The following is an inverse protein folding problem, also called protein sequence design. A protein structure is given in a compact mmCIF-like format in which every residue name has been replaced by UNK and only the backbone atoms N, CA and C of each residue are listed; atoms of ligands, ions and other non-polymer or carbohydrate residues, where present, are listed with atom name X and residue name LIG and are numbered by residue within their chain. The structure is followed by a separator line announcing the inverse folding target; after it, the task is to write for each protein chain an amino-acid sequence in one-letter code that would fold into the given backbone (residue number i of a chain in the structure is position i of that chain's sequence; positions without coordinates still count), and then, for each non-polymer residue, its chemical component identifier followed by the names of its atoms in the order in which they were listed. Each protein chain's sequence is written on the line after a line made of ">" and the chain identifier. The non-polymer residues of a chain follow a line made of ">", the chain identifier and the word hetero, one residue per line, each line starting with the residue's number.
data_IF_350577793967
#
_entry.id   IF_350577793967
#
_cell.length_a   1.000
_cell.length_b   1.000
_cell.length_c   1.000
_cell.angle_alpha   90.00
_cell.angle_beta   90.00
_cell.angle_gamma   90.00
#
_symmetry.space_group_name_H-M   'P 1'
#
loop_
_entity.id
_entity.type
_entity.pdbx_description
1 polymer ?
#
# COMPACT_ATOMS: atom_id res chain seq x y z
N UNK A 1 -26.25 -24.10 -47.63
CA UNK A 1 -25.48 -22.81 -47.47
C UNK A 1 -25.22 -22.17 -46.12
N UNK A 2 -23.89 -22.49 -45.77
CA UNK A 2 -24.17 -21.73 -44.01
C UNK A 2 -23.79 -20.39 -44.19
N UNK A 3 -24.30 -19.48 -43.24
CA UNK A 3 -24.44 -18.43 -43.23
C UNK A 3 -23.15 -18.40 -41.78
N UNK A 4 -22.02 -17.94 -42.27
CA UNK A 4 -21.73 -17.48 -41.09
C UNK A 4 -21.66 -16.09 -40.39
N UNK A 5 -21.85 -16.60 -39.49
CA UNK A 5 -22.58 -15.42 -38.25
C UNK A 5 -21.31 -14.80 -37.61
N UNK A 6 -21.14 -13.62 -38.29
CA UNK A 6 -19.69 -12.71 -37.97
C UNK A 6 -20.15 -12.60 -36.65
N UNK A 7 -19.48 -13.14 -35.64
CA UNK A 7 -19.47 -12.71 -34.24
C UNK A 7 -18.01 -11.14 -34.65
N UNK A 8 -18.67 -9.76 -34.87
CA UNK A 8 -17.97 -8.92 -34.68
C UNK A 8 -17.50 -8.70 -32.86
N UNK A 9 -15.90 -8.66 -32.51
CA UNK A 9 -16.04 -9.05 -31.58
C UNK A 9 -15.63 -7.66 -31.06
N UNK A 10 -16.94 -6.47 -29.73
CA UNK A 10 -16.79 -5.57 -29.78
C UNK A 10 -14.96 -4.86 -29.71
N UNK A 11 -15.05 -3.60 -30.24
CA UNK A 11 -13.53 -3.07 -30.62
C UNK A 11 -13.45 -2.61 -28.70
N UNK A 12 -11.71 -3.20 -28.46
CA UNK A 12 -11.61 -3.07 -27.04
C UNK A 12 -11.25 -1.67 -26.96
N UNK A 13 -12.12 -0.89 -25.97
CA UNK A 13 -11.87 0.33 -26.03
C UNK A 13 -10.35 0.53 -25.59
N UNK A 14 -10.01 1.94 -25.44
CA UNK A 14 -8.70 2.52 -24.92
C UNK A 14 -8.18 2.14 -23.97
N UNK A 15 -7.73 0.95 -23.14
CA UNK A 15 -7.55 0.73 -22.02
C UNK A 15 -6.55 2.37 -21.12
N UNK A 16 -7.57 2.82 -20.82
CA UNK A 16 -7.45 4.01 -20.11
C UNK A 16 -7.11 3.53 -18.79
N UNK A 17 -5.77 3.65 -18.44
CA UNK A 17 -4.82 3.46 -16.82
C UNK A 17 -5.99 4.18 -15.30
N UNK A 18 -6.08 5.38 -15.73
CA UNK A 18 -7.45 5.71 -14.72
C UNK A 18 -8.60 4.99 -14.41
N UNK A 19 -9.19 4.27 -15.67
CA UNK A 19 -10.10 3.37 -15.07
C UNK A 19 -10.21 2.25 -13.92
N UNK A 20 -9.03 2.02 -14.10
CA UNK A 20 -8.25 0.88 -12.74
C UNK A 20 -8.05 1.41 -12.02
N UNK A 21 -7.95 2.87 -11.74
CA UNK A 21 -7.34 3.55 -10.34
C UNK A 21 -5.67 3.88 -10.07
N UNK A 22 -5.88 3.61 -11.78
CA UNK A 22 -3.52 3.36 -12.14
C UNK A 22 -3.11 4.72 -12.66
N UNK A 23 -2.15 5.35 -11.47
CA UNK A 23 -1.32 6.81 -12.06
C UNK A 23 -0.54 6.46 -13.38
N UNK A 24 -0.32 6.94 -13.92
CA UNK A 24 0.49 7.75 -15.18
C UNK A 24 1.61 7.79 -14.59
N UNK A 25 1.93 8.57 -13.33
CA UNK A 25 2.94 9.03 -12.44
C UNK A 25 3.22 7.65 -11.33
N UNK A 26 2.36 7.35 -11.20
CA UNK A 26 2.76 6.82 -9.36
C UNK A 26 2.22 4.89 -10.33
N UNK A 27 2.19 4.88 -10.96
CA UNK A 27 1.53 3.26 -11.35
C UNK A 27 0.17 3.04 -10.07
N UNK A 28 -0.20 1.98 -9.17
CA UNK A 28 -0.73 1.41 -8.23
C UNK A 28 -0.15 2.37 -7.19
N UNK A 29 0.31 3.42 -6.71
CA UNK A 29 0.83 4.19 -5.47
C UNK A 29 0.10 4.67 -5.18
N UNK A 30 -0.87 5.33 -4.07
CA UNK A 30 -1.43 6.17 -3.97
C UNK A 30 -0.31 7.93 -3.83
N UNK A 31 -0.90 8.61 -4.75
CA UNK A 31 -0.22 9.85 -4.95
C UNK A 31 -0.89 10.61 -4.12
N UNK A 32 0.48 11.09 -3.52
CA UNK A 32 0.56 12.38 -2.37
C UNK A 32 -0.59 11.73 -1.32
N UNK A 33 -0.13 11.23 -0.36
CA UNK A 33 -1.08 10.00 0.80
C UNK A 33 -0.93 11.17 1.47
N UNK A 34 -2.33 10.69 2.14
CA UNK A 34 -2.86 12.22 3.03
C UNK A 34 -2.06 11.78 4.58
N UNK A 35 -1.11 12.37 5.33
CA UNK A 35 -0.61 12.06 6.60
C UNK A 35 -1.53 12.23 7.68
N UNK A 36 -2.20 13.07 8.27
CA UNK A 36 -3.45 13.20 8.95
C UNK A 36 -4.86 13.11 8.89
N UNK A 37 -5.67 12.45 9.80
CA UNK A 37 -6.85 12.69 9.55
C UNK A 37 -7.65 13.59 10.07
N UNK A 38 -8.43 14.11 9.87
CA UNK A 38 -9.50 15.49 10.70
C UNK A 38 -9.88 15.49 11.73
N UNK A 39 -9.91 16.21 13.05
CA UNK A 39 -9.76 16.34 14.17
C UNK A 39 -10.42 15.30 14.93
N UNK A 40 -11.69 14.79 14.35
CA UNK A 40 -12.59 13.82 15.32
C UNK A 40 -12.08 12.37 15.33
N UNK A 41 -11.13 12.39 14.87
CA UNK A 41 -10.19 11.10 14.27
C UNK A 41 -8.72 10.70 15.02
N UNK A 42 -8.20 12.33 15.84
CA UNK A 42 -7.15 11.91 16.52
C UNK A 42 -6.71 11.03 17.18
N UNK A 43 -7.90 10.40 17.87
CA UNK A 43 -7.55 9.06 18.76
C UNK A 43 -7.26 7.92 18.10
N UNK A 44 -7.56 8.11 16.61
CA UNK A 44 -6.80 6.71 16.42
C UNK A 44 -5.13 7.40 15.96
N UNK A 45 -4.86 8.52 15.36
CA UNK A 45 -3.65 9.28 14.99
C UNK A 45 -2.89 9.18 15.85
N UNK A 46 -3.33 9.60 17.45
CA UNK A 46 -2.32 9.73 18.20
C UNK A 46 -1.54 8.36 18.78
N UNK A 47 -2.85 6.98 18.83
CA UNK A 47 -2.14 5.91 18.83
C UNK A 47 -1.16 5.16 17.53
N UNK A 48 -1.57 5.37 16.54
CA UNK A 48 -0.64 5.32 15.43
C UNK A 48 0.79 5.90 15.38
N UNK A 49 0.88 7.47 16.00
CA UNK A 49 2.22 8.17 16.29
C UNK A 49 2.86 7.33 17.15
N UNK A 50 2.36 7.27 18.24
CA UNK A 50 3.14 6.31 19.59
C UNK A 50 3.21 4.49 19.58
N UNK A 51 2.71 4.23 18.57
CA UNK A 51 2.77 2.90 17.76
C UNK A 51 3.63 2.05 18.32
N UNK A 52 5.00 1.97 17.66
CA UNK A 52 5.95 1.30 18.33
C UNK A 52 6.50 1.37 19.98
N UNK A 53 6.13 2.63 20.50
CA UNK A 53 6.54 3.04 21.63
C UNK A 53 5.51 1.92 22.88
N UNK A 54 4.46 2.50 22.34
CA UNK A 54 2.62 1.36 23.11
C UNK A 54 2.80 -0.12 22.43
N UNK A 55 3.52 -0.52 21.71
CA UNK A 55 3.68 -2.32 21.86
C UNK A 55 5.22 -2.54 22.67
N UNK A 56 6.36 -1.83 22.27
CA UNK A 56 7.26 -1.97 23.22
C UNK A 56 7.27 -1.98 24.55
N UNK A 57 6.13 -1.10 25.25
CA UNK A 57 5.82 -0.92 26.36
C UNK A 57 5.02 -2.07 26.66
N UNK A 58 4.17 -2.38 25.93
CA UNK A 58 2.86 -3.81 26.07
C UNK A 58 1.90 -2.79 26.67
N UNK A 59 1.21 -1.71 26.20
CA UNK A 59 0.65 -0.42 26.77
C UNK A 59 0.09 -0.08 26.01
N UNK A 60 -0.25 -0.88 24.12
CA UNK A 60 -1.20 -0.59 23.00
C UNK A 60 -2.01 -1.25 23.71
N UNK A 61 -2.92 -2.46 23.83
CA UNK A 61 -3.97 -3.28 24.50
C UNK A 61 -4.54 -2.65 25.39
N UNK A 62 -3.76 -1.59 26.01
CA UNK A 62 -4.48 -0.99 27.11
C UNK A 62 -5.33 0.28 26.60
N UNK A 63 -4.59 0.86 25.75
CA UNK A 63 -4.67 1.67 24.80
C UNK A 63 -5.61 2.30 24.13
N UNK A 64 -6.33 0.94 23.09
CA UNK A 64 -6.70 0.55 22.39
C UNK A 64 -8.11 0.16 23.19
N UNK A 65 -8.51 -0.41 24.15
CA UNK A 65 -9.67 -0.33 24.79
C UNK A 65 -9.99 1.01 25.57
N UNK A 66 -9.31 2.22 26.04
CA UNK A 66 -9.67 3.18 26.75
C UNK A 66 -10.23 4.06 25.10
N UNK A 67 -9.75 3.57 23.83
CA UNK A 67 -10.04 4.47 22.96
C UNK A 67 -11.86 4.74 22.62
N UNK A 68 -11.72 5.88 22.08
CA UNK A 68 -13.77 6.02 21.95
C UNK A 68 -13.71 5.10 20.79
N UNK A 69 -15.10 4.50 20.76
CA UNK A 69 -15.54 4.22 19.15
C UNK A 69 -15.64 4.87 18.42
N UNK A 70 -15.35 5.58 17.48
CA UNK A 70 -15.36 6.37 16.79
C UNK A 70 -16.29 5.99 14.90
N UNK A 71 -16.70 6.99 14.67
CA UNK A 71 -17.64 6.60 13.68
C UNK A 71 -17.19 6.58 12.19
N UNK A 72 -16.87 5.67 11.11
CA UNK A 72 -15.89 6.55 9.95
C UNK A 72 -16.76 7.08 8.94
N UNK A 73 -18.13 7.63 9.29
CA UNK A 73 -19.27 8.09 8.00
C UNK A 73 -19.11 9.56 7.72
N UNK A 74 -17.97 10.22 9.26
CA UNK A 74 -17.29 11.50 8.88
C UNK A 74 -16.00 11.94 7.87
N UNK A 75 -15.39 10.26 7.38
CA UNK A 75 -14.48 10.67 6.50
C UNK A 75 -14.82 11.09 5.42
N UNK A 76 -14.36 11.59 4.32
CA UNK A 76 -14.42 12.38 3.41
C UNK A 76 -13.55 12.01 1.56
N UNK A 77 -14.21 11.26 0.65
CA UNK A 77 -13.31 10.83 -0.18
C UNK A 77 -12.05 9.59 0.07
N UNK A 78 -11.52 9.62 -1.02
CA UNK A 78 -10.77 8.06 -1.17
C UNK A 78 -9.30 8.13 -0.01
N UNK A 79 -9.17 9.46 -0.05
CA UNK A 79 -7.51 9.68 0.48
C UNK A 79 -8.00 9.68 2.29
N UNK A 80 -8.90 9.84 2.71
CA UNK A 80 -9.06 10.15 4.45
C UNK A 80 -9.57 8.54 4.33
N UNK A 81 -10.44 7.95 3.71
CA UNK A 81 -10.58 6.10 3.89
C UNK A 81 -9.17 5.58 3.49
N UNK A 82 -8.32 5.33 2.69
CA UNK A 82 -6.93 4.89 2.44
C UNK A 82 -6.14 5.41 3.62
N UNK A 83 -6.10 6.03 4.59
CA UNK A 83 -5.28 7.14 5.73
C UNK A 83 -6.09 6.02 6.80
N UNK A 84 -7.07 5.98 7.07
CA UNK A 84 -7.93 5.30 7.89
C UNK A 84 -8.01 3.96 8.08
N UNK A 85 -8.02 3.13 6.97
CA UNK A 85 -7.55 1.83 6.76
C UNK A 85 -6.39 1.67 6.93
N UNK A 86 -5.38 1.96 6.71
CA UNK A 86 -3.81 2.31 7.09
C UNK A 86 -3.36 2.45 8.67
N UNK A 87 -3.87 3.27 9.14
CA UNK A 87 -3.82 3.88 10.82
C UNK A 87 -4.93 2.44 11.10
N UNK A 88 -6.07 1.97 11.06
CA UNK A 88 -6.82 0.83 12.02
C UNK A 88 -5.58 -0.35 11.51
N UNK A 89 -5.50 -0.39 10.59
CA UNK A 89 -5.00 -1.65 10.29
C UNK A 89 -3.29 -2.16 10.63
N UNK A 90 -2.73 -1.14 10.80
CA UNK A 90 -1.14 -0.98 11.95
C UNK A 90 -1.45 -0.65 13.12
N UNK A 91 -3.29 -0.43 14.02
CA UNK A 91 -3.16 -0.42 15.39
C UNK A 91 -3.61 -2.02 15.35
N UNK A 92 -4.29 -2.51 14.28
CA UNK A 92 -4.96 -4.21 14.21
C UNK A 92 -3.46 -4.83 14.75
N UNK A 93 -2.68 -5.08 13.45
CA UNK A 93 -1.36 -5.77 13.51
C UNK A 93 -0.60 -5.33 15.19
N UNK A 94 -0.47 -3.97 15.15
CA UNK A 94 0.13 -4.09 16.80
C UNK A 94 -0.70 -4.81 17.89
N UNK A 95 -2.15 -4.58 17.84
CA UNK A 95 -2.62 -5.29 19.18
C UNK A 95 -2.56 -6.59 19.48
N UNK A 96 -2.62 -7.59 17.63
CA UNK A 96 -2.87 -8.83 17.60
C UNK A 96 -1.36 -9.46 18.10
N UNK A 97 -0.91 -8.90 17.77
CA UNK A 97 0.78 -9.23 17.97
C UNK A 97 1.60 -8.94 18.91
N UNK A 98 1.72 -7.82 19.77
CA UNK A 98 2.06 -7.07 20.55
C UNK A 98 3.08 -7.71 21.45
N UNK A 99 2.67 -9.40 21.66
CA UNK A 99 3.71 -10.18 22.24
C UNK A 99 3.77 -11.39 21.82
N UNK A 100 4.28 -10.80 20.38
CA UNK A 100 4.86 -12.22 19.44
C UNK A 100 3.86 -13.12 18.55
N UNK A 101 4.18 -14.12 18.18
CA UNK A 101 3.81 -15.46 17.94
C UNK A 101 3.18 -16.47 19.23
N UNK A 102 3.52 -16.44 20.58
CA UNK A 102 2.88 -17.46 21.20
C UNK A 102 1.48 -16.31 22.20
N UNK A 103 1.91 -14.70 22.37
CA UNK A 103 0.58 -14.29 23.11
C UNK A 103 -0.70 -13.41 22.35
N UNK A 104 -0.95 -14.10 21.12
CA UNK A 104 -1.99 -13.54 20.20
C UNK A 104 -2.97 -13.57 20.91
N UNK A 105 -4.06 -12.41 20.77
CA UNK A 105 -5.19 -12.04 21.33
C UNK A 105 -6.24 -12.81 20.20
N UNK A 106 -7.36 -13.32 20.47
CA UNK A 106 -8.72 -13.83 19.29
C UNK A 106 -9.73 -12.35 19.05
N UNK A 107 -9.50 -11.74 19.92
CA UNK A 107 -11.25 -11.12 19.91
C UNK A 107 -10.29 -9.47 20.17
N UNK A 108 -10.58 -9.19 19.18
CA UNK A 108 -10.20 -7.84 18.57
C UNK A 108 -10.97 -6.54 19.71
N UNK A 109 -10.80 -5.87 20.30
CA UNK A 109 -11.79 -4.36 20.48
C UNK A 109 -12.39 -4.26 19.90
N UNK A 110 -14.28 -3.96 20.28
CA UNK A 110 -15.17 -3.75 19.03
C UNK A 110 -14.96 -2.42 18.83
N UNK A 111 -14.27 -1.24 19.79
CA UNK A 111 -14.02 0.38 19.45
C UNK A 111 -12.94 0.21 18.12
N UNK A 112 -12.19 -0.76 18.03
CA UNK A 112 -11.22 -0.71 16.69
C UNK A 112 -11.92 -1.81 15.79
N UNK A 113 -12.24 -2.92 16.29
CA UNK A 113 -12.66 -4.12 14.94
C UNK A 113 -14.00 -3.71 14.19
N UNK A 114 -15.02 -2.39 14.74
CA UNK A 114 -16.11 -2.26 13.87
C UNK A 114 -15.97 -1.04 13.21
N UNK A 115 -15.23 0.19 13.72
CA UNK A 115 -14.42 0.90 12.54
C UNK A 115 -13.78 0.46 11.42
N UNK A 116 -13.02 -0.98 11.90
CA UNK A 116 -11.84 -1.00 10.65
C UNK A 116 -12.58 -1.87 9.50
N UNK A 117 -13.67 -2.44 9.98
CA UNK A 117 -14.33 -3.30 9.04
C UNK A 117 -15.63 -2.49 8.52
N UNK A 118 -16.60 -0.98 8.87
CA UNK A 118 -16.35 -0.18 8.18
C UNK A 118 -15.69 0.52 6.89
N UNK A 119 -14.84 0.56 7.15
CA UNK A 119 -14.07 1.25 6.40
C UNK A 119 -13.67 0.32 5.27
N UNK A 120 -13.21 -0.81 5.74
CA UNK A 120 -12.66 -1.80 4.63
C UNK A 120 -13.43 -2.60 3.60
N UNK A 121 -15.14 -2.31 4.33
CA UNK A 121 -16.33 -2.59 3.61
C UNK A 121 -16.36 -1.03 2.42
N UNK A 122 -16.51 0.32 2.32
CA UNK A 122 -16.28 1.10 1.78
C UNK A 122 -15.01 1.69 1.12
N UNK A 123 -13.87 0.71 0.76
CA UNK A 123 -12.30 0.63 0.29
C UNK A 123 -12.86 -0.46 -0.96
N UNK A 124 -13.64 -1.60 -0.23
CA UNK A 124 -13.51 -2.98 -1.04
C UNK A 124 -12.54 -3.50 -1.02
N UNK A 125 -11.38 -3.23 0.51
CA UNK A 125 -10.62 -4.27 0.95
C UNK A 125 -10.56 -4.81 2.32
N UNK A 126 -10.03 -5.84 2.40
CA UNK A 126 -9.96 -6.86 3.64
C UNK A 126 -9.94 -6.11 5.24
N UNK A 127 -10.30 -7.15 6.39
CA UNK A 127 -10.01 -5.72 7.57
C UNK A 127 -8.53 -6.02 8.00
N UNK A 128 -7.64 -6.18 7.38
CA UNK A 128 -6.45 -6.73 7.67
C UNK A 128 -5.41 -5.75 7.03
N UNK A 129 -4.41 -5.42 7.52
CA UNK A 129 -2.93 -4.47 6.90
C UNK A 129 -2.34 -5.62 5.41
N UNK A 130 -2.79 -4.77 4.49
CA UNK A 130 -2.51 -4.90 2.93
C UNK A 130 -1.54 -4.55 2.36
N UNK A 131 -1.03 -4.66 1.60
CA UNK A 131 0.09 -4.43 0.61
C UNK A 131 -0.24 -2.93 0.37
N UNK A 132 -1.74 -2.86 -0.63
CA UNK A 132 -2.22 -1.41 -0.51
C UNK A 132 -1.65 -0.70 0.30
N UNK A 133 -2.15 -1.14 1.96
CA UNK A 133 -2.20 0.00 3.07
C UNK A 133 -0.46 -0.25 3.37
N UNK A 134 0.21 -0.81 3.78
CA UNK A 134 1.59 -0.98 4.21
C UNK A 134 2.87 -0.35 3.39
N UNK A 135 2.25 -0.47 1.82
CA UNK A 135 3.41 0.16 0.95
C UNK A 135 2.81 1.25 0.25
N UNK A 136 1.38 0.93 -0.95
CA UNK A 136 1.12 2.01 -1.25
C UNK A 136 0.64 3.38 -1.22
N UNK A 137 0.14 2.66 0.51
CA UNK A 137 -0.35 4.61 1.02
C UNK A 137 0.72 4.59 2.24
N UNK A 138 1.33 4.14 2.69
CA UNK A 138 2.12 4.26 3.49
C UNK A 138 3.35 5.07 3.18
N UNK A 139 3.51 5.85 2.62
CA UNK A 139 4.55 7.20 2.12
C UNK A 139 4.28 8.34 2.37
N UNK A 140 5.19 9.16 2.63
CA UNK A 140 5.25 10.98 2.22
C UNK A 140 6.74 10.89 1.81
N UNK A 141 6.74 12.13 1.18
CA UNK A 141 8.35 12.90 0.74
C UNK A 141 8.24 14.05 2.41
N UNK A 142 9.58 14.15 2.77
CA UNK A 142 10.00 14.98 3.57
C UNK A 142 10.04 16.45 2.93
N UNK A 143 10.28 16.79 1.80
CA UNK A 143 10.76 17.90 1.18
C UNK A 143 9.24 17.77 -0.10
N UNK A 144 8.24 18.03 -0.13
CA UNK A 144 7.14 17.92 -1.45
C UNK A 144 8.04 18.19 -2.85
N UNK A 145 8.77 19.05 -2.66
CA UNK A 145 9.10 19.35 -4.27
C UNK A 145 10.42 18.60 -4.37
N UNK A 146 11.51 17.79 -3.25
CA UNK A 146 12.15 16.97 -3.58
C UNK A 146 11.71 15.47 -4.60
N UNK A 147 12.76 14.93 -4.92
CA UNK A 147 12.60 13.51 -5.54
C UNK A 147 12.50 12.41 -4.88
N UNK A 148 11.66 11.53 -5.37
CA UNK A 148 11.57 9.78 -4.81
C UNK A 148 12.73 9.30 -4.47
N UNK A 149 13.70 9.39 -3.77
CA UNK A 149 14.74 9.08 -3.22
C UNK A 149 14.53 8.65 -1.97
N UNK A 150 15.34 7.59 -1.35
CA UNK A 150 15.33 6.98 0.11
C UNK A 150 15.43 8.21 1.09
N UNK A 151 16.60 8.72 0.64
CA UNK A 151 16.72 10.01 1.98
C UNK A 151 15.47 11.11 1.81
N UNK A 152 14.77 11.12 0.70
CA UNK A 152 13.69 11.84 0.76
C UNK A 152 12.27 11.90 1.25
N UNK A 153 12.59 10.09 1.01
CA UNK A 153 11.10 9.35 1.55
C UNK A 153 10.96 9.06 3.30
N UNK A 154 9.75 8.88 3.47
CA UNK A 154 9.41 8.50 5.00
C UNK A 154 8.20 7.85 5.03
N UNK A 155 8.02 6.72 5.93
CA UNK A 155 6.88 5.80 6.18
C UNK A 155 5.58 7.25 7.12
N UNK A 156 4.96 7.05 7.05
CA UNK A 156 3.44 7.52 7.67
C UNK A 156 2.79 7.46 9.11
N UNK A 157 2.56 5.56 8.45
CA UNK A 157 3.09 5.24 10.35
C UNK A 157 3.93 3.80 10.19
N UNK A 158 4.40 3.69 11.57
CA UNK A 158 5.36 2.41 11.61
C UNK A 158 5.21 1.72 13.10
N UNK A 159 5.63 0.42 12.80
CA UNK A 159 5.45 -0.58 13.76
C UNK A 159 7.22 -1.31 14.58
N UNK A 160 7.38 -1.81 15.20
CA UNK A 160 8.67 -1.94 15.71
C UNK A 160 9.50 -2.92 14.71
N UNK A 161 10.70 -2.16 14.56
CA UNK A 161 11.41 -2.36 13.41
C UNK A 161 12.83 -1.62 12.63
N UNK A 162 11.95 -0.43 13.48
CA UNK A 162 13.28 0.84 13.03
C UNK A 162 13.03 1.15 11.96
N UNK A 163 14.82 1.57 11.32
CA UNK A 163 15.15 1.63 10.21
C UNK A 163 14.52 0.65 9.20
N UNK A 164 15.00 -0.50 9.39
CA UNK A 164 14.61 -2.03 8.59
C UNK A 164 13.56 -1.90 8.00
N UNK A 165 12.11 -1.88 9.15
CA UNK A 165 11.12 -1.64 8.66
C UNK A 165 10.66 -0.29 7.38
N UNK A 166 11.28 0.65 7.75
CA UNK A 166 11.43 1.62 7.14
C UNK A 166 12.15 1.52 5.81
N UNK A 167 12.90 0.51 5.40
CA UNK A 167 13.87 0.25 4.56
C UNK A 167 13.04 -0.68 3.74
N UNK A 168 12.32 -1.60 4.47
CA UNK A 168 11.50 -2.68 3.81
C UNK A 168 10.49 -2.03 2.90
N UNK A 169 9.64 -1.00 3.69
CA UNK A 169 8.54 -0.77 3.02
C UNK A 169 9.25 0.68 1.74
N UNK A 170 9.39 1.17 1.93
CA UNK A 170 10.06 2.64 0.99
C UNK A 170 11.05 1.73 -0.11
N UNK A 171 11.94 0.96 -0.08
CA UNK A 171 12.46 -0.15 -1.29
C UNK A 171 10.99 -0.82 -2.19
N UNK A 172 10.61 -1.56 -1.05
CA UNK A 172 9.51 -2.06 -1.70
C UNK A 172 8.60 -1.19 -2.61
N UNK A 173 8.25 0.41 -2.20
CA UNK A 173 7.50 1.26 -3.03
C UNK A 173 8.49 1.85 -3.93
N UNK A 174 9.72 1.60 -4.52
CA UNK A 174 10.73 2.16 -5.07
C UNK A 174 10.55 1.36 -6.23
N UNK A 175 10.41 -0.15 -6.12
CA UNK A 175 10.17 -1.14 -6.80
C UNK A 175 8.89 -1.02 -7.60
N UNK A 176 7.54 -0.33 -7.23
CA UNK A 176 6.63 -0.28 -7.60
C UNK A 176 6.99 0.75 -8.23
N UNK A 177 6.91 2.23 -8.11
CA UNK A 177 7.57 3.14 -8.62
C UNK A 177 8.43 2.66 -10.01
N UNK A 178 8.94 1.91 -9.91
CA UNK A 178 10.04 1.47 -10.99
C UNK A 178 9.30 0.90 -12.16
N UNK A 179 8.38 -0.05 -11.86
CA UNK A 179 7.09 -0.42 -12.48
C UNK A 179 6.24 0.25 -13.83
N UNK A 180 6.35 1.50 -12.93
CA UNK A 180 5.56 1.96 -13.71
C UNK A 180 5.57 2.52 -15.24
N UNK A 181 6.61 2.93 -16.06
CA UNK A 181 6.77 2.79 -17.42
C UNK A 181 6.38 1.19 -18.06
N UNK A 182 6.77 0.04 -17.78
CA UNK A 182 6.19 -0.89 -17.82
C UNK A 182 4.74 -0.99 -17.67
N UNK A 183 4.42 -1.03 -16.93
CA UNK A 183 2.55 -0.65 -16.88
C UNK A 183 1.71 0.11 -17.86
N UNK A 184 2.56 0.82 -18.23
CA UNK A 184 1.87 1.61 -19.02
C UNK A 184 2.27 1.51 -20.38
N UNK A 185 3.58 0.42 -20.77
CA UNK A 185 3.85 -0.22 -22.28
C UNK A 185 2.72 -1.71 -22.91
N UNK A 186 1.77 -1.90 -21.30
CA UNK A 186 0.71 -2.87 -21.67
C UNK A 186 -0.10 -2.49 -21.99
N UNK A 187 -0.94 -1.64 -22.22
CA UNK A 187 -2.07 -1.08 -23.07
C UNK A 187 -1.27 -0.24 -24.74
N UNK A 188 -0.09 -0.07 -24.36
CA UNK A 188 1.00 0.13 -26.19
C UNK A 188 0.93 -1.03 -26.63
N UNK A 189 1.17 -1.80 -25.69
CA UNK A 189 1.65 -3.62 -26.75
C UNK A 189 0.18 -3.75 -27.20
N UNK A 190 -0.92 -4.14 -26.37
CA UNK A 190 -2.44 -4.83 -26.75
C UNK A 190 -2.93 -3.97 -27.88
N UNK A 191 -2.70 -2.78 -27.68
CA UNK A 191 -3.27 -1.68 -29.16
C UNK A 191 -2.42 -1.69 -30.56
N UNK A 192 -0.64 -2.17 -30.09
CA UNK A 192 -0.27 -2.46 -31.18
C UNK A 192 -0.52 -3.83 -31.65
N UNK A 193 -0.34 -4.98 -31.23
CA UNK A 193 -0.54 -6.33 -31.37
C UNK A 193 -1.90 -6.31 -32.31
N UNK A 194 -3.43 -5.65 -32.16
CA UNK A 194 -4.38 -5.26 -32.55
C UNK A 194 -4.79 -4.55 -33.82
N UNK A 195 -3.64 -4.09 -33.94
CA UNK A 195 -3.33 -3.12 -35.44
C UNK A 195 -2.14 -3.66 -36.00
N UNK A 196 -1.67 -5.17 -36.08
CA UNK A 196 -0.78 -5.98 -36.61
C UNK A 196 0.75 -4.80 -36.68
N UNK A 197 0.81 -3.86 -35.70
CA UNK A 197 2.13 -3.14 -35.83
C UNK A 197 3.42 -3.36 -35.09
N UNK A 198 4.02 -4.16 -35.70
CA UNK A 198 4.96 -4.87 -35.17
C UNK A 198 6.23 -3.90 -34.41
N UNK A 199 6.47 -3.06 -35.75
CA UNK A 199 7.51 -1.91 -34.38
C UNK A 199 7.06 -0.99 -32.96
N UNK A 200 5.50 -0.67 -33.10
CA UNK A 200 5.69 -0.46 -31.61
C UNK A 200 4.86 -1.68 -30.51
N UNK A 201 4.85 -2.43 -31.18
CA UNK A 201 4.36 -4.10 -29.96
C UNK A 201 5.93 -4.27 -29.78
N UNK A 202 7.16 -4.14 -30.87
CA UNK A 202 8.46 -4.39 -30.27
C UNK A 202 9.08 -3.00 -29.30
N UNK A 203 8.74 -1.80 -29.33
CA UNK A 203 9.53 -1.18 -28.45
C UNK A 203 8.37 -1.18 -27.02
N UNK A 204 6.83 -1.47 -27.14
CA UNK A 204 6.51 -1.68 -25.61
C UNK A 204 7.21 -2.50 -25.13
N UNK A 205 7.68 -3.78 -25.83
CA UNK A 205 8.14 -5.47 -24.88
C UNK A 205 9.76 -4.88 -24.49
N UNK A 206 9.97 -3.79 -25.14
CA UNK A 206 11.53 -3.26 -24.39
C UNK A 206 11.36 -2.56 -23.54
N UNK A 207 10.18 -1.17 -23.76
CA UNK A 207 9.84 -0.53 -22.15
C UNK A 207 9.16 -1.83 -21.36
N UNK A 208 8.72 -2.75 -21.53
CA UNK A 208 8.57 -3.44 -20.57
C UNK A 208 9.62 -4.26 -19.65
N UNK A 209 10.44 -4.69 -20.50
CA UNK A 209 12.18 -5.16 -20.37
C UNK A 209 12.54 -4.48 -19.18
N UNK A 210 12.88 -3.26 -19.89
CA UNK A 210 13.89 -1.80 -19.17
C UNK A 210 12.76 -1.67 -17.73
N UNK A 211 11.73 -2.16 -17.54
CA UNK A 211 11.22 -1.24 -15.85
C UNK A 211 10.78 -2.94 -15.24
N UNK A 212 10.93 -4.10 -15.80
CA UNK A 212 11.73 -5.41 -14.92
C UNK A 212 13.11 -5.09 -14.62
N UNK A 213 13.80 -4.62 -15.34
CA UNK A 213 15.40 -4.83 -14.92
C UNK A 213 15.27 -3.38 -13.81
N UNK A 214 14.50 -2.32 -14.11
CA UNK A 214 14.91 -1.24 -13.09
C UNK A 214 14.52 -1.59 -11.56
N UNK A 215 13.24 -2.22 -11.60
CA UNK A 215 12.37 -2.96 -10.70
C UNK A 215 13.47 -3.54 -9.73
N UNK A 216 13.95 -4.41 -10.66
CA UNK A 216 15.37 -5.71 -9.74
C UNK A 216 16.29 -5.01 -9.68
N UNK A 217 16.79 -3.93 -10.32
CA UNK A 217 17.48 -3.07 -9.37
C UNK A 217 17.04 -2.47 -7.98
N UNK A 218 16.25 -1.69 -8.13
CA UNK A 218 15.58 -1.12 -7.19
C UNK A 218 15.31 -2.16 -5.59
N UNK A 219 15.07 -3.56 -5.88
CA UNK A 219 14.95 -4.48 -5.13
C UNK A 219 16.27 -4.74 -4.70
N UNK A 220 16.92 -4.54 -5.49
CA UNK A 220 18.90 -5.05 -4.83
C UNK A 220 19.29 -4.10 -3.02
N UNK A 221 18.59 -2.96 -3.46
CA UNK A 221 18.77 -1.93 -2.20
C UNK A 221 18.09 -2.23 -1.12
N UNK A 222 17.05 -3.49 -1.36
CA UNK A 222 17.17 -4.08 -0.27
C UNK A 222 18.12 -4.65 0.86
N UNK A 223 19.14 -5.19 -0.02
CA UNK A 223 20.50 -6.00 1.29
C UNK A 223 20.87 -4.63 1.93
N UNK A 224 20.82 -2.93 1.55
CA UNK A 224 21.55 -1.80 2.57
C UNK A 224 20.66 -1.24 3.89
N UNK A 225 19.20 -1.53 3.41
CA UNK A 225 18.53 -0.77 3.70
C UNK A 225 17.62 -2.03 4.76
N UNK A 226 17.60 -3.08 5.04
CA UNK A 226 17.11 -4.29 5.45
C UNK A 226 17.94 -4.97 6.31
N UNK A 227 17.93 -5.16 7.50
CA UNK A 227 18.55 -6.31 8.21
C UNK A 227 17.98 -7.52 8.08
N UNK A 228 18.32 -8.59 8.00
CA UNK A 228 17.23 -9.70 7.76
C UNK A 228 17.32 -10.48 8.80
N UNK A 229 17.76 -10.17 10.25
CA UNK A 229 17.67 -11.02 11.59
C UNK A 229 16.56 -9.42 11.94
N UNK A 230 16.20 -8.92 11.86
CA UNK A 230 15.38 -7.28 12.71
C UNK A 230 14.01 -8.07 11.53
N UNK A 231 14.28 -8.29 10.22
CA UNK A 231 12.99 -8.77 9.47
C UNK A 231 12.39 -9.82 9.71
N UNK A 232 13.42 -10.97 10.13
CA UNK A 232 12.88 -12.10 10.17
C UNK A 232 11.81 -12.16 11.85
N UNK A 233 12.63 -11.86 12.65
CA UNK A 233 12.34 -11.44 14.70
C UNK A 233 11.71 -10.50 14.85
N UNK A 234 11.70 -9.55 13.92
CA UNK A 234 10.27 -8.38 14.64
C UNK A 234 9.62 -7.85 13.44
N UNK A 235 10.09 -7.92 12.31
CA UNK A 235 8.75 -7.29 11.29
C UNK A 235 8.00 -8.29 10.73
N UNK A 236 8.56 -9.48 10.65
CA UNK A 236 7.61 -10.63 10.22
C UNK A 236 6.35 -10.73 10.78
N UNK A 237 6.66 -10.82 12.13
CA UNK A 237 5.54 -11.12 12.78
C UNK A 237 4.55 -10.49 12.63
N UNK A 238 4.70 -9.21 12.47
CA UNK A 238 3.34 -7.77 12.49
C UNK A 238 2.71 -7.97 10.90
N UNK A 239 3.48 -8.95 10.05
CA UNK A 239 3.05 -8.47 8.22
C UNK A 239 2.20 -10.52 8.71
N UNK A 240 2.05 -11.19 9.71
CA UNK A 240 1.58 -12.08 9.66
C UNK A 240 -0.30 -12.12 10.12
N UNK A 241 -1.05 -12.83 8.70
CA UNK A 241 -2.66 -12.70 9.30
C UNK A 241 -2.72 -14.21 9.71
#
# INVERSE_FOLDING_TARGET
>A
MEGSADTEEPPLLPLALSSFHISEEFGFLLPSPLTELPAPYSPWMDIAHELPQLITSHQLRSRVHQMPQLSPQQLRGREELHLAHLVLSFITMGYVWQEGEEGTVQVKARNLAVPFWEVSQALGLPPILSHADFVLANWRRKDPNGPLEMENLDTIITLPGGESLRGFILVTLLVEKAAVPGIKAIPQALGATLRGDEESLHRALEELAGAIEAMREALRRMHDYVDPEVFYSVIRIFLSG
#
